data_IF_816431953357
#
_entry.id   IF_816431953357
#
_cell.length_a   1.000
_cell.length_b   1.000
_cell.length_c   1.000
_cell.angle_alpha   90.00
_cell.angle_beta   90.00
_cell.angle_gamma   90.00
#
_symmetry.space_group_name_H-M   'P 1'
#
loop_
_entity.id
_entity.type
_entity.pdbx_description
1 polymer ?
#
# COMPACT_ATOMS: atom_id res chain seq x y z
N UNK A 1 -16.89 36.65 -2.84
CA UNK A 1 -15.57 35.97 -2.84
C UNK A 1 -15.24 35.98 -4.07
N UNK A 2 -13.98 36.48 -4.58
CA UNK A 2 -13.28 36.34 -5.69
C UNK A 2 -13.10 35.01 -6.83
N UNK A 3 -13.33 34.44 -7.60
CA UNK A 3 -13.69 32.98 -8.60
C UNK A 3 -12.20 32.94 -8.33
N UNK A 4 -11.07 33.71 -8.77
CA UNK A 4 -9.69 33.67 -8.46
C UNK A 4 -9.37 33.16 -7.54
N UNK A 5 -9.68 33.88 -6.37
CA UNK A 5 -9.06 33.05 -5.15
C UNK A 5 -9.52 31.73 -4.81
N UNK A 6 -10.38 31.55 -5.10
CA UNK A 6 -11.12 30.22 -4.70
C UNK A 6 -10.05 29.16 -5.41
N UNK A 7 -10.46 29.35 -6.83
CA UNK A 7 -9.50 28.91 -7.50
C UNK A 7 -8.07 28.36 -6.59
N UNK A 8 -7.63 29.56 -6.69
CA UNK A 8 -6.31 29.63 -6.70
C UNK A 8 -6.33 28.48 -5.02
N UNK A 9 -6.90 28.78 -3.97
CA UNK A 9 -7.08 27.97 -2.42
C UNK A 9 -7.43 26.58 -3.26
N UNK A 10 -8.30 26.39 -3.73
CA UNK A 10 -8.28 24.68 -4.38
C UNK A 10 -7.49 24.04 -4.71
N UNK A 11 -6.18 25.00 -5.51
CA UNK A 11 -5.19 24.67 -6.05
C UNK A 11 -4.04 24.21 -5.26
N UNK A 12 -3.79 25.23 -4.58
CA UNK A 12 -2.92 25.25 -2.88
C UNK A 12 -3.24 23.61 -2.32
N UNK A 13 -4.64 23.24 -1.99
CA UNK A 13 -5.04 22.28 -1.35
C UNK A 13 -4.59 21.06 -2.15
N UNK A 14 -4.90 20.65 -3.09
CA UNK A 14 -4.93 19.75 -3.96
C UNK A 14 -3.21 19.24 -4.17
N UNK A 15 -2.53 20.65 -4.42
CA UNK A 15 -0.80 20.53 -4.34
C UNK A 15 -0.16 19.74 -3.25
N UNK A 16 -0.84 20.66 -2.07
CA UNK A 16 -0.46 20.28 -0.50
C UNK A 16 -0.72 18.75 -0.53
N UNK A 17 -2.00 18.11 -0.87
CA UNK A 17 -2.34 16.50 -1.07
C UNK A 17 -1.60 16.26 -1.47
N UNK A 18 -1.36 16.20 -2.83
CA UNK A 18 -0.34 15.60 -3.40
C UNK A 18 0.94 15.65 -2.84
N UNK A 19 1.59 16.21 -2.44
CA UNK A 19 3.00 16.36 -1.85
C UNK A 19 3.02 15.82 -0.59
N UNK A 20 2.19 15.58 0.03
CA UNK A 20 2.24 14.35 1.51
C UNK A 20 1.74 13.36 1.02
N UNK A 21 0.94 12.70 -0.21
CA UNK A 21 1.39 11.30 -0.68
C UNK A 21 2.62 11.31 -1.10
N UNK A 22 3.96 11.97 -1.54
CA UNK A 22 5.29 11.93 -2.35
C UNK A 22 5.88 11.88 -1.31
N UNK A 23 5.99 12.23 0.51
CA UNK A 23 6.78 12.25 1.59
C UNK A 23 6.49 10.68 1.77
N UNK A 24 7.83 10.27 2.43
CA UNK A 24 8.00 9.09 3.12
C UNK A 24 8.10 9.61 4.47
N UNK A 25 8.14 8.62 5.23
CA UNK A 25 8.57 8.91 6.74
C UNK A 25 9.74 9.02 6.93
N UNK A 26 10.70 9.37 7.49
CA UNK A 26 12.00 9.44 8.42
C UNK A 26 12.17 7.87 8.81
N UNK A 27 11.54 7.53 9.53
CA UNK A 27 12.09 6.24 10.43
C UNK A 27 10.96 5.70 9.58
N UNK A 28 11.45 3.68 9.50
CA UNK A 28 10.57 3.05 8.71
C UNK A 28 10.23 1.96 10.19
N UNK A 29 8.81 1.97 10.55
CA UNK A 29 8.24 1.17 11.51
C UNK A 29 6.99 0.95 11.20
N UNK A 30 6.93 -0.62 11.37
CA UNK A 30 6.37 -1.86 11.09
C UNK A 30 5.33 -1.32 12.47
N UNK A 31 4.11 -1.11 12.21
CA UNK A 31 3.00 -1.10 13.10
C UNK A 31 2.30 -1.82 12.51
N UNK A 32 2.04 -3.02 14.19
CA UNK A 32 0.50 -3.85 14.53
C UNK A 32 -0.10 -3.53 15.14
N UNK A 33 -1.34 -4.18 15.00
CA UNK A 33 -2.72 -3.85 15.37
C UNK A 33 -3.50 -4.55 15.46
N UNK A 34 -4.79 -4.96 16.12
CA UNK A 34 -5.81 -5.75 15.92
C UNK A 34 -6.80 -4.79 15.51
N UNK A 35 -8.28 -5.81 14.67
CA UNK A 35 -9.07 -4.89 14.79
C UNK A 35 -9.67 -3.98 16.03
N UNK A 36 -9.88 -4.47 16.94
CA UNK A 36 -10.41 -3.77 17.89
C UNK A 36 -9.73 -2.31 18.11
N UNK A 37 -8.43 -2.36 17.89
CA UNK A 37 -7.57 -1.21 18.20
C UNK A 37 -6.76 -0.59 17.08
N UNK A 38 -7.84 -0.57 15.68
CA UNK A 38 -7.19 -0.68 14.41
C UNK A 38 -7.88 1.27 14.08
N UNK A 39 -7.27 2.20 14.29
CA UNK A 39 -7.72 3.40 14.42
C UNK A 39 -6.96 4.15 12.77
N UNK A 40 -7.92 4.74 11.81
CA UNK A 40 -7.56 5.61 10.47
C UNK A 40 -6.71 6.64 10.79
N UNK A 41 -6.10 6.99 12.07
CA UNK A 41 -4.80 7.85 12.48
C UNK A 41 -3.69 7.05 11.67
N UNK A 42 -3.53 6.00 12.02
CA UNK A 42 -2.51 5.33 12.18
C UNK A 42 -2.11 5.19 10.49
N UNK A 43 -3.10 5.78 9.40
CA UNK A 43 -3.29 5.60 8.17
C UNK A 43 -2.20 6.68 8.30
N UNK A 44 -2.12 8.25 8.95
CA UNK A 44 -1.41 9.11 8.64
C UNK A 44 0.06 8.97 9.17
N UNK A 45 0.22 8.16 9.40
CA UNK A 45 1.89 7.90 9.76
C UNK A 45 2.49 7.27 8.46
N UNK A 46 1.78 6.46 7.78
CA UNK A 46 2.31 5.95 6.27
C UNK A 46 3.10 5.11 6.32
N UNK A 47 2.77 4.45 7.40
CA UNK A 47 4.04 3.06 7.90
C UNK A 47 2.91 1.83 7.49
N UNK A 48 3.99 0.63 7.22
CA UNK A 48 3.06 -0.30 6.67
C UNK A 48 2.58 -1.10 7.95
N UNK A 49 1.13 -1.52 8.01
CA UNK A 49 0.39 -1.75 9.40
C UNK A 49 -0.12 -3.29 8.88
N UNK A 50 0.40 -4.05 9.96
CA UNK A 50 -0.07 -5.31 9.86
C UNK A 50 -1.39 -5.60 11.32
N UNK A 51 -2.48 -6.25 10.45
CA UNK A 51 -3.97 -6.26 10.80
C UNK A 51 -3.51 -7.72 11.70
N UNK A 52 -3.17 -8.01 12.58
CA UNK A 52 -3.30 -9.60 13.44
C UNK A 52 -4.10 -10.62 13.36
N UNK A 53 -5.50 -10.02 13.06
CA UNK A 53 -6.93 -10.46 13.35
C UNK A 53 -7.50 -11.27 12.31
N UNK A 54 -8.13 -12.64 12.32
CA UNK A 54 -8.40 -13.15 11.21
C UNK A 54 -9.51 -12.27 11.02
N UNK A 55 -9.73 -11.85 9.49
CA UNK A 55 -10.80 -11.10 8.79
C UNK A 55 -11.62 -12.24 8.01
N UNK A 56 -12.96 -12.72 8.64
CA UNK A 56 -13.98 -13.39 8.00
C UNK A 56 -14.36 -12.68 6.81
N UNK A 57 -14.79 -11.84 6.90
CA UNK A 57 -15.85 -10.89 5.84
C UNK A 57 -14.85 -9.36 5.17
N UNK A 58 -13.64 -10.39 4.83
CA UNK A 58 -12.26 -9.03 4.44
C UNK A 58 -13.08 -7.80 3.35
N UNK A 59 -13.61 -8.45 1.88
CA UNK A 59 -14.05 -7.59 1.52
C UNK A 59 -15.25 -6.66 1.46
N UNK A 60 -16.26 -7.01 2.82
CA UNK A 60 -17.35 -6.41 3.70
C UNK A 60 -16.24 -4.91 4.30
N UNK A 61 -15.12 -5.69 5.01
CA UNK A 61 -14.34 -4.87 6.11
C UNK A 61 -13.90 -3.88 5.46
N UNK A 62 -13.47 -4.04 4.36
CA UNK A 62 -12.39 -3.42 3.37
C UNK A 62 -13.43 -2.01 2.83
N UNK A 63 -14.73 -2.47 2.37
CA UNK A 63 -16.01 -1.89 1.73
C UNK A 63 -15.97 -0.87 3.06
N UNK A 64 -16.33 -1.29 4.12
CA UNK A 64 -16.82 -0.64 5.05
C UNK A 64 -16.07 0.79 5.88
N UNK A 65 -14.58 0.39 5.81
CA UNK A 65 -13.72 1.26 6.21
C UNK A 65 -13.05 2.37 4.77
N UNK A 66 -13.37 1.72 4.05
CA UNK A 66 -12.81 2.52 2.71
C UNK A 66 -14.19 3.41 1.97
N UNK A 67 -15.10 3.25 2.35
CA UNK A 67 -17.07 3.50 1.83
C UNK A 67 -16.50 4.83 0.81
N UNK A 68 -15.32 5.67 0.68
CA UNK A 68 -15.56 7.09 -0.25
C UNK A 68 -14.42 5.75 -1.63
N UNK A 69 -13.97 5.15 -1.16
CA UNK A 69 -12.61 4.60 -2.16
C UNK A 69 -12.77 4.04 -3.02
N UNK A 70 -12.33 3.89 -4.48
CA UNK A 70 -12.13 3.10 -5.10
C UNK A 70 -11.48 1.60 -4.80
N UNK A 71 -12.22 0.77 -4.34
CA UNK A 71 -11.42 -0.79 -4.04
C UNK A 71 -11.52 -1.64 -5.64
N UNK A 72 -10.43 -2.23 -6.03
CA UNK A 72 -10.36 -2.83 -7.12
C UNK A 72 -9.44 -4.53 -6.11
N UNK A 73 -10.28 -5.74 -6.63
CA UNK A 73 -9.45 -6.66 -6.50
C UNK A 73 -8.38 -6.99 -7.40
N UNK A 74 -7.07 -7.24 -7.57
CA UNK A 74 -5.91 -7.60 -8.03
C UNK A 74 -6.18 -9.25 -8.07
N UNK A 75 -5.69 -9.32 -9.25
CA UNK A 75 -5.46 -10.40 -9.78
C UNK A 75 -3.91 -10.68 -9.74
N UNK A 76 -2.94 -11.46 -9.05
CA UNK A 76 -1.85 -11.75 -9.26
C UNK A 76 -1.56 -13.06 -10.45
N UNK A 77 -1.61 -12.22 -11.65
CA UNK A 77 -1.04 -14.09 -12.91
C UNK A 77 -0.05 -14.27 -12.15
N UNK A 78 -0.11 -15.27 -12.11
CA UNK A 78 1.43 -16.42 -11.80
C UNK A 78 1.82 -16.14 -12.80
N UNK A 79 2.71 -15.31 -13.13
CA UNK A 79 3.57 -15.89 -14.21
C UNK A 79 4.76 -16.38 -14.15
N UNK A 80 4.24 -17.88 -14.43
CA UNK A 80 5.49 -18.61 -14.16
C UNK A 80 6.92 -18.53 -15.16
N UNK A 81 7.16 -17.44 -14.80
CA UNK A 81 8.65 -17.06 -14.98
C UNK A 81 9.64 -17.80 -13.81
N UNK A 82 9.92 -18.74 -14.37
CA UNK A 82 10.93 -19.28 -13.53
C UNK A 82 12.52 -19.01 -12.92
N UNK A 83 12.24 -18.01 -13.97
CA UNK A 83 13.72 -17.07 -13.51
C UNK A 83 13.69 -16.19 -12.65
N UNK A 84 14.78 -16.58 -11.39
CA UNK A 84 14.91 -16.08 -10.37
C UNK A 84 15.83 -14.91 -10.64
N UNK A 85 15.43 -14.45 -11.19
CA UNK A 85 16.00 -13.05 -12.17
C UNK A 85 15.19 -11.86 -11.47
N UNK A 86 15.74 -11.09 -10.37
CA UNK A 86 15.46 -9.77 -10.48
C UNK A 86 13.86 -8.64 -10.79
N UNK A 87 13.22 -9.87 -11.69
CA UNK A 87 11.78 -8.94 -12.09
C UNK A 87 10.51 -8.62 -11.17
N UNK A 88 10.57 -9.24 -9.96
CA UNK A 88 9.34 -9.55 -9.36
C UNK A 88 9.25 -8.42 -8.26
N UNK A 89 9.99 -7.67 -8.15
CA UNK A 89 9.31 -6.45 -7.73
C UNK A 89 8.36 -6.02 -7.93
N UNK A 90 7.14 -5.32 -7.23
CA UNK A 90 6.22 -4.56 -7.89
C UNK A 90 6.22 -3.02 -7.25
N UNK A 91 5.85 -2.31 -7.78
CA UNK A 91 5.46 -0.83 -7.01
C UNK A 91 3.70 -0.65 -6.49
N UNK A 92 3.91 -0.34 -5.52
CA UNK A 92 2.19 0.23 -4.78
C UNK A 92 2.18 1.43 -5.82
N UNK A 93 1.46 1.30 -6.95
CA UNK A 93 0.37 2.44 -6.89
C UNK A 93 -0.91 3.07 -6.27
N UNK A 94 -1.23 2.47 -5.57
CA UNK A 94 -3.09 2.80 -4.83
C UNK A 94 -2.59 3.22 -3.43
N UNK A 95 -3.46 4.14 -3.55
CA UNK A 95 -2.97 4.42 -1.81
C UNK A 95 -3.00 4.14 -0.76
N UNK A 96 -3.74 2.70 -0.67
CA UNK A 96 -3.16 1.53 0.02
C UNK A 96 -3.77 0.46 -0.71
N UNK A 97 -2.61 -0.58 -0.69
CA UNK A 97 -2.32 -1.97 -1.06
C UNK A 97 -3.35 -2.99 0.26
N UNK A 98 -3.67 -3.42 0.71
CA UNK A 98 -4.69 -4.83 1.61
C UNK A 98 -4.20 -5.71 0.87
N UNK A 99 -3.43 -6.69 1.74
CA UNK A 99 -2.51 -7.89 1.00
C UNK A 99 -3.08 -8.79 2.58
N UNK A 100 -4.13 -9.54 2.21
CA UNK A 100 -4.18 -11.05 3.09
C UNK A 100 -3.82 -12.03 2.65
N UNK A 101 -3.50 -13.00 3.56
CA UNK A 101 -2.90 -14.55 3.06
C UNK A 101 -3.72 -15.29 4.09
N UNK A 102 -4.07 -16.44 3.23
CA UNK A 102 -4.81 -17.51 4.01
C UNK A 102 -3.83 -18.43 4.08
N UNK A 103 -2.66 -18.67 3.95
CA UNK A 103 -1.15 -19.16 3.98
C UNK A 103 -0.04 -17.93 4.79
N UNK A 104 1.27 -18.95 5.41
CA UNK A 104 2.30 -18.16 6.00
C UNK A 104 2.85 -18.01 4.77
N UNK A 105 3.30 -16.26 4.35
CA UNK A 105 3.89 -15.96 3.42
C UNK A 105 5.04 -14.84 4.09
N UNK A 106 5.91 -14.56 3.25
CA UNK A 106 6.84 -13.57 3.44
C UNK A 106 6.61 -12.60 2.63
N UNK A 107 6.35 -11.11 3.24
CA UNK A 107 6.36 -10.03 2.19
C UNK A 107 8.07 -8.91 2.48
N UNK A 108 8.51 -8.73 1.55
CA UNK A 108 9.68 -7.82 1.25
C UNK A 108 8.97 -6.74 1.05
N UNK A 109 9.40 -5.61 1.42
CA UNK A 109 9.28 -4.15 1.43
C UNK A 109 10.28 -3.15 1.20
N UNK A 110 10.70 -2.47 0.98
CA UNK A 110 11.60 -1.41 0.97
C UNK A 110 10.92 -0.20 0.08
N UNK A 111 11.42 0.88 0.49
CA UNK A 111 11.20 2.48 0.33
C UNK A 111 12.06 2.96 -1.05
N UNK A 112 11.76 2.60 -1.87
CA UNK A 112 12.53 3.45 -3.13
C UNK A 112 12.28 4.92 -3.20
N UNK A 113 13.19 5.21 -3.79
CA UNK A 113 13.77 6.34 -4.75
C UNK A 113 12.65 6.19 -5.77
N UNK A 114 11.61 7.18 -6.89
CA UNK A 114 10.88 6.79 -7.54
C UNK A 114 11.31 5.95 -9.25
N UNK A 115 12.68 5.95 -8.98
CA UNK A 115 12.78 5.29 -10.46
C UNK A 115 13.41 4.55 -10.28
N UNK A 116 13.89 3.31 -9.26
CA UNK A 116 14.76 2.27 -9.02
C UNK A 116 13.56 1.24 -8.84
N UNK A 117 13.14 0.33 -9.55
CA UNK A 117 12.69 -1.44 -9.52
C UNK A 117 13.20 -2.01 -8.86
N UNK A 118 14.19 -2.06 -8.57
CA UNK A 118 15.58 -3.04 -7.71
C UNK A 118 15.84 -2.45 -6.69
N UNK A 119 16.18 -3.10 -5.14
CA UNK A 119 17.16 -2.15 -3.66
C UNK A 119 18.58 -2.17 -4.33
N UNK A 120 19.19 -0.76 -3.69
CA UNK A 120 20.43 -1.00 -3.44
C UNK A 120 21.00 -1.77 -2.57
N UNK A 121 22.71 -1.70 -2.82
CA UNK A 121 23.11 -2.02 -1.46
C UNK A 121 22.96 -1.73 -0.01
N UNK A 122 22.46 -0.76 -0.11
CA UNK A 122 22.72 0.68 0.79
C UNK A 122 21.15 0.60 1.17
N UNK A 123 20.43 0.27 0.47
CA UNK A 123 18.91 0.28 1.07
C UNK A 123 17.78 -0.35 1.88
N UNK A 124 17.45 0.00 2.75
CA UNK A 124 16.81 -0.68 3.87
C UNK A 124 15.90 -1.69 3.54
N UNK A 125 16.25 -2.85 3.08
CA UNK A 125 15.15 -4.12 3.10
C UNK A 125 14.68 -4.49 4.43
N UNK A 126 13.48 -5.07 4.63
CA UNK A 126 12.59 -5.36 5.49
C UNK A 126 11.86 -6.30 5.18
N UNK A 127 11.94 -8.01 5.74
CA UNK A 127 11.34 -8.79 5.31
C UNK A 127 10.27 -9.14 6.80
N UNK A 128 8.75 -9.57 6.33
CA UNK A 128 7.73 -8.96 6.81
C UNK A 128 6.99 -10.71 6.76
N UNK A 129 7.57 -11.27 8.02
CA UNK A 129 6.46 -12.63 8.18
C UNK A 129 5.57 -12.66 8.12
N UNK A 130 3.96 -12.91 7.59
CA UNK A 130 2.80 -13.03 8.08
C UNK A 130 2.54 -14.51 7.96
N UNK A 131 2.16 -14.51 9.26
CA UNK A 131 1.40 -15.55 9.57
C UNK A 131 -0.04 -16.00 8.87
N UNK A 132 -0.69 -17.10 8.78
CA UNK A 132 -1.97 -17.54 8.28
C UNK A 132 -2.83 -16.62 9.16
N UNK A 133 -3.68 -16.36 7.65
CA UNK A 133 -4.44 -15.16 8.21
C UNK A 133 -4.83 -13.49 8.42
N UNK A 134 -3.38 -13.33 8.69
CA UNK A 134 -2.76 -11.53 8.94
C UNK A 134 -2.91 -10.91 7.74
N UNK A 135 -2.89 -9.68 7.90
CA UNK A 135 -2.93 -8.84 6.80
C UNK A 135 -2.02 -7.68 6.70
N UNK A 136 -2.18 -7.12 5.54
CA UNK A 136 -0.92 -5.90 5.63
C UNK A 136 -1.88 -4.79 4.92
N UNK A 137 -1.81 -3.67 5.38
CA UNK A 137 -1.78 -2.43 4.69
C UNK A 137 -0.38 -1.16 4.28
N UNK A 138 -0.28 -1.68 3.25
CA UNK A 138 0.92 -0.99 2.65
C UNK A 138 0.91 0.15 1.71
N UNK A 139 1.05 1.59 2.41
CA UNK A 139 1.11 3.05 2.03
C UNK A 139 1.62 3.31 0.26
N UNK A 140 1.02 4.29 -0.70
CA UNK A 140 1.36 4.36 -1.43
C UNK A 140 3.12 4.63 -1.76
N UNK A 141 3.53 4.11 -3.52
CA UNK A 141 5.02 3.95 -3.37
C UNK A 141 5.63 3.19 -2.61
N UNK A 142 5.94 2.29 -1.76
CA UNK A 142 5.95 1.31 -1.35
C UNK A 142 6.36 0.29 -2.30
N UNK A 143 7.96 -0.74 -2.29
CA UNK A 143 8.00 -1.42 -3.32
C UNK A 143 7.97 -2.59 -2.31
N UNK A 144 7.12 -3.59 -3.00
CA UNK A 144 6.79 -5.50 -2.33
C UNK A 144 7.20 -5.76 -3.23
N UNK A 145 7.32 -7.35 -2.58
CA UNK A 145 7.83 -8.03 -3.51
C UNK A 145 7.66 -9.88 -2.55
N UNK A 146 6.28 -10.69 -2.94
CA UNK A 146 5.57 -11.57 -2.42
C UNK A 146 6.33 -12.71 -2.13
N UNK A 147 7.06 -13.55 -1.42
CA UNK A 147 7.33 -14.68 -1.75
C UNK A 147 6.19 -16.18 -1.19
N UNK A 148 6.01 -17.01 -1.93
CA UNK A 148 5.10 -17.89 -1.51
C UNK A 148 3.71 -17.36 -2.10
N UNK A 149 3.18 -16.70 -2.80
CA UNK A 149 2.20 -16.55 -3.30
C UNK A 149 0.74 -16.96 -3.53
N UNK A 150 0.76 -18.25 -3.33
CA UNK A 150 -0.39 -19.45 -3.14
C UNK A 150 -1.11 -19.04 -2.24
N UNK A 151 -2.51 -18.48 -2.42
CA UNK A 151 -3.60 -17.98 -1.65
C UNK A 151 -3.42 -16.86 -1.07
N UNK A 152 -2.81 -15.81 -1.22
CA UNK A 152 -2.64 -14.22 -1.39
C UNK A 152 -4.02 -13.46 -2.37
N UNK A 153 -4.79 -12.65 -1.45
CA UNK A 153 -5.48 -11.87 -2.05
C UNK A 153 -5.35 -10.64 -1.74
N UNK A 154 -5.21 -9.46 -2.93
CA UNK A 154 -4.82 -8.53 -2.57
C UNK A 154 -5.85 -6.77 -3.18
N UNK A 155 -5.94 -6.04 -2.81
CA UNK A 155 -6.99 -5.43 -3.02
C UNK A 155 -5.92 -4.04 -3.30
N UNK A 156 -6.48 -3.30 -4.18
CA UNK A 156 -5.62 -1.63 -4.70
C UNK A 156 -7.06 -0.31 -3.57
N UNK A 157 -6.61 -0.22 -3.07
CA UNK A 157 -8.08 1.05 -2.34
C UNK A 157 -7.19 2.41 -3.01
N UNK A 158 -7.75 2.92 -3.55
CA UNK A 158 -7.66 4.12 -4.17
C UNK A 158 -8.97 5.55 -4.00
N UNK A 159 -8.45 6.83 -3.87
CA UNK A 159 -9.05 8.09 -4.29
C UNK A 159 -9.02 8.23 -5.36
N UNK A 160 -9.23 9.44 -5.56
CA UNK A 160 -9.86 10.17 -7.17
C UNK A 160 -8.13 10.49 -7.24
N UNK A 161 -7.70 11.43 -6.55
CA UNK A 161 -6.12 11.80 -6.47
C UNK A 161 -4.77 10.74 -6.55
N UNK A 162 -5.19 10.23 -6.03
CA UNK A 162 -4.31 8.60 -6.55
C UNK A 162 -4.53 7.95 -7.53
N UNK A 163 -5.59 7.59 -8.09
CA UNK A 163 -6.26 7.24 -8.99
C UNK A 163 -5.51 8.06 -10.36
N UNK A 164 -5.34 9.53 -10.12
CA UNK A 164 -4.96 9.88 -11.37
C UNK A 164 -3.35 10.30 -11.25
N UNK A 165 -2.71 9.64 -9.91
CA UNK A 165 -1.26 9.79 -9.81
C UNK A 165 -0.36 8.65 -10.42
N UNK A 166 -1.19 7.32 -10.09
CA UNK A 166 -1.04 6.11 -10.12
C UNK A 166 -0.89 6.02 -12.31
N UNK A 167 -1.26 7.18 -12.83
CA UNK A 167 -1.18 7.64 -13.88
C UNK A 167 0.12 7.97 -14.50
N UNK A 168 0.33 9.15 -13.72
CA UNK A 168 1.18 9.80 -14.09
C UNK A 168 2.73 9.17 -13.78
N UNK A 169 3.06 8.66 -12.15
CA UNK A 169 4.10 7.95 -11.95
C UNK A 169 3.93 6.61 -11.88
#
# INVERSE_FOLDING_TARGET
MNFKFLILFLTIIIIFYIYCYLIFPKDIEILQTTLNDFNFSLLYMRQPIIITDYLEEKEKLINSWFKYNFINQLNFDNDNDNNENDNNWKHNNHKYLFINTNNDCEIIIYKANLKKTIPEEDERIIAIKLEKYQSILLPYKWKYYIKNINDVNIWGINDIITSFLGYIF
#
